data_IF_471386798457
#
_entry.id   IF_471386798457
#
_cell.length_a   1.000
_cell.length_b   1.000
_cell.length_c   1.000
_cell.angle_alpha   90.00
_cell.angle_beta   90.00
_cell.angle_gamma   90.00
#
_symmetry.space_group_name_H-M   'P 1'
#
loop_
_entity.id
_entity.type
_entity.pdbx_description
1 polymer ?
#
# COMPACT_ATOMS: atom_id res chain seq x y z
N UNK A 1 10.03 -22.52 -0.39
CA UNK A 1 9.80 -21.02 -0.07
C UNK A 1 10.33 -20.18 -0.14
N UNK A 2 10.95 -19.95 1.02
CA UNK A 2 11.97 -18.47 0.32
C UNK A 2 13.19 -18.14 -0.91
N UNK A 3 13.19 -19.60 -2.16
CA UNK A 3 13.64 -18.99 -3.47
C UNK A 3 12.51 -18.53 -4.39
N UNK A 4 11.41 -19.26 -3.81
CA UNK A 4 10.00 -18.96 -5.33
C UNK A 4 9.47 -17.17 -4.29
N UNK A 5 9.70 -17.10 -3.33
CA UNK A 5 8.80 -15.56 -3.03
C UNK A 5 10.26 -14.72 -3.69
N UNK A 6 11.62 -14.74 -3.66
CA UNK A 6 12.56 -14.34 -4.41
C UNK A 6 12.42 -14.37 -5.79
N UNK A 7 11.99 -15.45 -6.43
CA UNK A 7 11.61 -15.40 -7.56
C UNK A 7 10.59 -14.62 -8.42
N UNK A 8 9.00 -14.37 -7.12
CA UNK A 8 8.31 -13.88 -7.97
C UNK A 8 8.34 -12.34 -7.99
N UNK A 9 8.94 -12.09 -6.92
CA UNK A 9 9.81 -10.32 -6.58
C UNK A 9 10.77 -10.17 -8.00
N UNK A 10 11.74 -11.11 -7.86
CA UNK A 10 12.60 -10.67 -9.24
C UNK A 10 12.20 -10.74 -10.85
N UNK A 11 10.71 -11.44 -10.75
CA UNK A 11 10.27 -11.18 -11.85
C UNK A 11 8.97 -9.89 -11.62
N UNK A 12 8.81 -9.25 -11.18
CA UNK A 12 8.07 -8.11 -11.62
C UNK A 12 8.71 -7.31 -12.31
N UNK A 13 7.69 -6.76 -13.08
CA UNK A 13 8.06 -5.55 -13.54
C UNK A 13 8.29 -4.01 -13.00
N UNK A 14 9.24 -3.35 -13.84
CA UNK A 14 9.41 -2.15 -13.02
C UNK A 14 8.09 -1.48 -12.86
N UNK A 15 8.30 0.09 -12.38
CA UNK A 15 7.51 0.69 -11.66
C UNK A 15 6.90 1.03 -12.80
N UNK A 16 5.76 1.79 -13.10
CA UNK A 16 5.09 2.80 -14.31
C UNK A 16 6.05 4.08 -13.93
N UNK A 17 5.75 5.37 -14.90
CA UNK A 17 6.64 6.58 -14.95
C UNK A 17 6.10 7.27 -14.21
N UNK A 18 4.77 7.12 -13.75
CA UNK A 18 3.63 7.95 -13.41
C UNK A 18 3.80 7.79 -11.74
N UNK A 19 4.73 6.28 -11.64
CA UNK A 19 4.83 6.05 -9.67
C UNK A 19 5.74 7.14 -9.71
N UNK A 20 6.78 7.27 -10.44
CA UNK A 20 7.87 7.74 -10.44
C UNK A 20 8.09 9.30 -10.45
N UNK A 21 7.40 9.72 -10.94
CA UNK A 21 6.71 11.16 -11.15
C UNK A 21 5.68 11.69 -9.78
N UNK A 22 5.29 11.05 -9.73
CA UNK A 22 4.43 11.22 -8.07
C UNK A 22 5.23 10.54 -6.72
N UNK A 23 6.23 10.40 -6.65
CA UNK A 23 7.23 9.94 -5.85
C UNK A 23 8.07 11.07 -5.88
N UNK A 24 8.56 11.81 -6.65
CA UNK A 24 9.31 13.29 -6.87
C UNK A 24 8.43 14.45 -7.01
N UNK A 25 6.62 14.25 -7.18
CA UNK A 25 6.35 14.99 -6.93
C UNK A 25 5.93 15.71 -5.33
N UNK A 26 5.58 14.59 -4.54
CA UNK A 26 5.33 14.49 -3.48
C UNK A 26 6.82 14.91 -2.57
N UNK A 27 8.06 15.02 -3.18
CA UNK A 27 9.04 15.61 -2.12
C UNK A 27 9.42 16.83 -2.71
N UNK A 28 8.31 17.31 -3.65
CA UNK A 28 8.42 19.20 -4.09
C UNK A 28 7.87 20.11 -3.05
N UNK A 29 8.51 21.51 -2.91
CA UNK A 29 7.74 22.16 -1.87
C UNK A 29 6.58 23.35 -2.72
N UNK A 30 6.83 23.00 -3.69
CA UNK A 30 5.48 23.60 -4.63
C UNK A 30 4.51 22.67 -4.92
N UNK A 31 3.62 22.64 -4.67
CA UNK A 31 2.48 21.86 -4.65
C UNK A 31 1.61 22.42 -5.20
N UNK A 32 1.80 22.41 -6.47
CA UNK A 32 0.47 22.09 -7.80
C UNK A 32 -0.06 21.23 -8.30
N UNK A 33 -1.43 21.84 -7.78
CA UNK A 33 -2.52 20.57 -8.08
C UNK A 33 -2.97 20.32 -9.32
N UNK A 34 -2.69 21.33 -10.08
CA UNK A 34 -3.14 20.79 -11.87
C UNK A 34 -2.11 19.76 -12.25
N UNK A 35 -0.68 19.98 -11.97
CA UNK A 35 0.38 19.33 -12.29
C UNK A 35 -0.41 17.74 -11.71
N UNK A 36 -0.28 17.69 -10.43
CA UNK A 36 -0.70 16.32 -9.89
C UNK A 36 -1.97 15.81 -10.48
N UNK A 37 -3.08 16.64 -11.06
CA UNK A 37 -3.64 15.94 -11.82
C UNK A 37 -3.53 15.54 -13.06
N UNK A 38 -2.63 16.41 -13.85
CA UNK A 38 -2.32 15.57 -14.94
C UNK A 38 -1.60 14.31 -14.87
N UNK A 39 -0.48 14.18 -14.28
CA UNK A 39 -0.18 12.72 -13.58
C UNK A 39 -1.03 12.26 -13.33
N UNK A 40 -1.81 11.91 -12.63
CA UNK A 40 -3.11 10.97 -12.44
C UNK A 40 -3.46 10.43 -13.39
N UNK A 41 -3.96 11.61 -14.31
CA UNK A 41 -5.10 11.59 -15.04
C UNK A 41 -4.08 10.52 -16.28
N UNK A 42 -2.88 10.29 -16.80
CA UNK A 42 -2.40 9.12 -17.74
C UNK A 42 -2.84 7.96 -17.39
N UNK A 43 -3.30 7.50 -15.45
CA UNK A 43 -3.78 6.28 -15.50
C UNK A 43 -5.04 6.22 -15.35
N UNK A 44 -6.13 5.77 -16.24
CA UNK A 44 -7.46 5.47 -15.78
C UNK A 44 -7.97 5.11 -14.67
N UNK A 45 -6.79 4.23 -14.20
CA UNK A 45 -6.93 3.11 -12.80
C UNK A 45 -7.24 3.83 -11.67
N UNK A 46 -5.90 4.93 -11.88
CA UNK A 46 -5.58 6.15 -10.46
C UNK A 46 -7.08 6.78 -10.48
N UNK A 47 -7.05 7.08 -11.48
CA UNK A 47 -8.37 8.03 -11.51
C UNK A 47 -9.73 7.39 -10.58
N UNK A 48 -9.98 6.44 -11.40
CA UNK A 48 -10.69 5.29 -10.54
C UNK A 48 -11.09 5.25 -9.35
N UNK A 49 -9.59 5.10 -8.84
CA UNK A 49 -9.67 4.35 -7.71
C UNK A 49 -9.73 5.44 -6.62
N UNK A 50 -8.97 6.56 -7.09
CA UNK A 50 -9.34 8.02 -6.05
C UNK A 50 -10.45 8.40 -5.65
N UNK A 51 -11.56 8.30 -6.89
CA UNK A 51 -13.09 8.71 -6.94
C UNK A 51 -14.14 7.64 -6.22
N UNK A 52 -13.44 6.54 -6.20
CA UNK A 52 -13.72 5.30 -5.29
C UNK A 52 -13.62 5.31 -4.06
N UNK A 53 -12.39 6.09 -3.22
CA UNK A 53 -12.32 5.98 -2.12
C UNK A 53 -12.96 7.39 -1.64
N UNK A 54 -12.91 7.99 -2.22
CA UNK A 54 -13.12 9.76 -1.98
C UNK A 54 -14.88 9.42 -1.77
N UNK A 55 -15.49 8.81 -2.25
CA UNK A 55 -17.18 8.35 -2.41
C UNK A 55 -17.17 6.88 -1.40
N UNK A 56 -16.06 6.68 -0.43
CA UNK A 56 -16.73 5.76 0.26
C UNK A 56 -17.19 5.94 1.48
N UNK A 57 -17.71 5.12 2.31
CA UNK A 57 -18.82 5.36 3.30
C UNK A 57 -17.91 5.96 4.16
N UNK A 58 -16.46 5.76 4.34
CA UNK A 58 -15.95 6.21 5.40
C UNK A 58 -15.22 7.57 5.42
N UNK A 59 -15.45 8.76 4.55
CA UNK A 59 -15.26 9.59 4.52
C UNK A 59 -16.96 10.33 4.65
N UNK A 60 -18.05 10.11 4.11
CA UNK A 60 -18.93 10.39 5.13
C UNK A 60 -19.76 11.87 4.55
N UNK A 61 -18.97 12.02 2.72
CA UNK A 61 -19.43 13.22 2.07
C UNK A 61 -20.67 13.06 1.83
N UNK A 62 -21.75 14.23 1.99
CA UNK A 62 -22.85 14.42 1.49
C UNK A 62 -23.24 14.24 0.05
N UNK A 63 -22.13 14.57 -1.19
CA UNK A 63 -22.61 14.80 -2.05
C UNK A 63 -21.32 13.81 -2.92
N UNK A 64 -21.59 13.37 -3.99
CA UNK A 64 -20.64 12.52 -4.86
C UNK A 64 -19.80 13.45 -5.31
N UNK A 65 -18.52 12.82 -5.10
CA UNK A 65 -17.57 13.23 -6.03
C UNK A 65 -16.86 13.23 -7.11
N UNK A 66 -17.08 13.81 -8.38
CA UNK A 66 -17.20 13.39 -9.96
C UNK A 66 -15.67 13.61 -10.11
N UNK A 67 -15.04 14.66 -9.94
CA UNK A 67 -13.45 15.23 -10.25
C UNK A 67 -12.81 14.84 -9.42
N UNK A 68 -11.20 14.99 -10.14
CA UNK A 68 -10.02 14.94 -9.33
C UNK A 68 -10.00 15.94 -8.53
N UNK A 69 -9.87 17.46 -9.25
CA UNK A 69 -10.02 18.24 -8.25
C UNK A 69 -11.02 18.52 -6.89
N UNK A 70 -11.82 18.12 -6.71
CA UNK A 70 -13.03 17.60 -5.37
C UNK A 70 -12.15 17.00 -4.92
N UNK A 71 -11.81 15.74 -5.15
CA UNK A 71 -11.48 14.43 -5.03
C UNK A 71 -9.94 15.45 -4.05
N UNK A 72 -9.34 15.88 -4.57
CA UNK A 72 -7.82 16.04 -4.31
C UNK A 72 -8.34 17.47 -2.97
N UNK A 73 -9.52 18.04 -3.36
CA UNK A 73 -9.15 19.39 -2.34
C UNK A 73 -9.97 18.95 -0.83
N UNK A 74 -10.90 17.75 -0.90
CA UNK A 74 -11.12 16.47 -0.06
C UNK A 74 -10.06 15.84 0.74
N UNK A 75 -9.57 15.14 0.25
CA UNK A 75 -8.59 14.00 0.69
C UNK A 75 -7.08 14.62 0.93
N UNK A 76 -7.18 15.61 0.45
CA UNK A 76 -5.70 16.66 0.70
C UNK A 76 -4.53 15.37 -0.36
N UNK A 77 -3.48 16.50 -0.98
CA UNK A 77 -2.54 15.76 -1.80
C UNK A 77 -1.83 14.37 -1.54
N UNK A 78 -1.14 14.51 -0.59
CA UNK A 78 -0.47 13.76 0.14
C UNK A 78 -1.30 12.21 0.32
N UNK A 79 -2.68 12.27 0.46
CA UNK A 79 -3.35 11.44 0.66
C UNK A 79 -3.60 10.45 -0.70
N UNK A 80 -4.07 11.61 -1.59
CA UNK A 80 -4.39 11.32 -3.24
C UNK A 80 -3.31 10.66 -3.79
N UNK A 81 -1.92 11.37 -3.69
CA UNK A 81 -0.64 10.84 -3.71
C UNK A 81 -0.91 9.09 -3.67
N UNK A 82 -0.76 9.06 -2.04
CA UNK A 82 -0.45 7.63 -1.73
C UNK A 82 -1.73 6.25 -2.06
N UNK A 83 -2.99 6.93 -2.51
CA UNK A 83 -3.60 6.28 -3.57
C UNK A 83 -3.42 6.25 -4.88
N UNK A 84 -2.90 7.01 -5.43
CA UNK A 84 -2.48 6.77 -7.26
C UNK A 84 -1.66 6.03 -7.02
N UNK A 85 -0.20 6.21 -6.05
CA UNK A 85 0.71 5.12 -6.01
C UNK A 85 0.12 3.74 -6.04
N UNK A 86 -0.47 4.16 -4.96
CA UNK A 86 -0.60 2.37 -4.28
C UNK A 86 -1.59 1.67 -5.45
N UNK A 87 -2.28 2.19 -6.19
CA UNK A 87 -3.12 1.83 -7.67
C UNK A 87 -2.51 1.66 -8.63
N UNK A 88 -1.02 2.03 -8.90
CA UNK A 88 -0.05 1.84 -10.09
C UNK A 88 0.67 0.57 -9.30
N UNK A 89 1.22 0.69 -7.94
CA UNK A 89 1.91 -0.73 -7.62
C UNK A 89 1.03 -1.94 -7.83
N UNK A 90 -0.59 -2.03 -7.59
CA UNK A 90 -1.50 -2.93 -7.60
C UNK A 90 -1.49 -3.53 -9.15
N UNK A 91 -2.25 -2.47 -10.08
CA UNK A 91 -1.78 -2.88 -11.42
C UNK A 91 -0.74 -3.03 -11.97
N UNK A 92 0.49 -2.99 -11.42
CA UNK A 92 1.82 -3.73 -12.10
C UNK A 92 2.44 -5.31 -11.28
N UNK A 93 1.83 -5.72 -10.11
CA UNK A 93 2.00 -6.59 -9.76
C UNK A 93 1.12 -8.11 -10.63
N UNK A 94 -0.07 -7.19 -11.24
CA UNK A 94 -0.76 -8.41 -12.11
C UNK A 94 -1.09 -9.38 -11.22
N UNK A 95 -1.49 -9.68 -9.79
CA UNK A 95 -1.62 -10.85 -9.31
C UNK A 95 -2.72 -10.33 -7.99
N UNK A 96 -3.73 -11.21 -7.55
CA UNK A 96 -4.98 -11.27 -7.04
C UNK A 96 -4.72 -11.73 -5.82
N UNK A 97 -5.77 -11.41 -4.41
CA UNK A 97 -5.57 -12.14 -3.33
C UNK A 97 -6.70 -13.03 -2.91
N UNK A 98 -6.55 -14.30 -3.95
CA UNK A 98 -7.27 -15.55 -3.64
C UNK A 98 -7.53 -16.50 -2.95
N UNK A 99 -5.54 -16.48 -2.53
CA UNK A 99 -5.38 -16.65 -1.28
C UNK A 99 -5.74 -16.54 -0.17
N UNK A 100 -6.73 -14.83 0.26
CA UNK A 100 -7.04 -14.19 1.24
C UNK A 100 -8.73 -14.79 1.05
N UNK A 101 -9.23 -14.70 -0.14
CA UNK A 101 -10.26 -15.08 -0.12
C UNK A 101 -10.91 -13.29 -0.55
N UNK A 102 -10.03 -12.55 -0.95
CA UNK A 102 -10.38 -10.83 -0.86
C UNK A 102 -10.19 -10.25 -2.33
N UNK A 103 -10.99 -9.62 -2.25
CA UNK A 103 -11.18 -8.98 -3.86
C UNK A 103 -9.54 -8.05 -4.31
N UNK A 104 -8.98 -7.36 -4.95
CA UNK A 104 -8.28 -6.70 -5.28
C UNK A 104 -8.77 -5.12 -5.04
N UNK A 105 -10.42 -4.30 -4.96
CA UNK A 105 -11.07 -3.35 -4.56
C UNK A 105 -11.18 -3.49 -2.97
N UNK A 106 -11.42 -4.80 -1.95
CA UNK A 106 -11.07 -4.72 -1.00
C UNK A 106 -9.69 -4.01 -0.63
N UNK A 107 -9.01 -4.62 -0.99
CA UNK A 107 -7.30 -4.05 -1.06
C UNK A 107 -7.09 -2.82 -0.47
N UNK A 108 -7.48 -2.01 -1.72
CA UNK A 108 -7.74 -0.52 -1.98
C UNK A 108 -8.82 0.30 -0.85
N UNK A 109 -9.71 -0.54 -0.84
CA UNK A 109 -10.65 -0.19 0.37
C UNK A 109 -9.75 -0.22 2.30
N UNK A 110 -9.45 -1.19 2.54
CA UNK A 110 -8.42 -1.26 3.79
C UNK A 110 -7.61 -0.97 3.88
N UNK A 111 -6.72 -0.56 2.60
CA UNK A 111 -5.24 0.32 2.31
C UNK A 111 -5.69 1.72 2.73
N UNK A 112 -6.90 2.40 2.05
CA UNK A 112 -7.20 3.50 2.29
C UNK A 112 -7.62 3.70 4.06
N UNK A 113 -8.50 3.04 4.37
CA UNK A 113 -8.77 2.90 6.15
C UNK A 113 -7.71 2.93 6.77
N UNK A 114 -6.51 2.03 6.68
CA UNK A 114 -5.32 2.34 7.60
C UNK A 114 -4.51 3.63 7.17
N UNK A 115 -4.55 4.35 6.27
CA UNK A 115 -4.02 5.38 5.57
C UNK A 115 -4.71 6.84 6.25
N UNK A 116 -6.37 6.55 6.32
CA UNK A 116 -7.25 7.20 6.62
C UNK A 116 -6.75 7.62 8.70
N UNK A 117 -6.78 6.60 9.38
CA UNK A 117 -6.66 6.21 10.52
C UNK A 117 -5.24 7.07 11.23
N UNK A 118 -4.45 7.11 10.19
CA UNK A 118 -3.34 8.10 10.07
C UNK A 118 -3.16 8.85 9.94
N UNK A 119 -3.99 9.50 9.00
CA UNK A 119 -4.00 11.00 8.65
C UNK A 119 -5.28 11.72 9.42
N UNK A 120 -6.06 10.66 10.34
CA UNK A 120 -7.00 11.76 11.51
C UNK A 120 -6.35 11.29 12.81
N UNK A 121 -5.64 10.45 12.84
CA UNK A 121 -5.02 9.94 14.34
C UNK A 121 -3.93 10.96 14.74
N UNK A 122 -2.81 10.59 13.79
CA UNK A 122 -1.54 11.10 14.07
C UNK A 122 -1.21 12.94 13.42
N UNK A 123 -2.69 13.73 12.76
CA UNK A 123 -2.39 14.81 12.64
C UNK A 123 -2.73 15.70 13.95
N UNK A 124 -3.42 15.04 15.04
CA UNK A 124 -3.65 16.08 16.06
C UNK A 124 -1.80 15.47 17.15
N UNK A 125 -1.01 14.86 16.81
CA UNK A 125 -0.07 14.39 17.96
C UNK A 125 1.31 15.59 16.91
N UNK A 126 1.69 14.81 15.67
CA UNK A 126 2.49 15.45 14.42
C UNK A 126 2.27 15.51 13.51
N UNK A 127 2.14 16.86 12.49
CA UNK A 127 1.58 16.85 11.24
C UNK A 127 2.34 15.99 10.32
N UNK A 128 3.80 16.56 10.99
CA UNK A 128 5.23 15.95 9.46
C UNK A 128 5.34 14.29 9.62
N UNK A 129 4.91 13.67 11.18
CA UNK A 129 4.88 12.19 11.12
C UNK A 129 4.07 11.80 10.21
N UNK A 130 2.70 12.20 10.69
CA UNK A 130 1.25 12.07 9.83
C UNK A 130 1.87 11.88 8.06
N UNK A 131 2.70 13.45 7.47
CA UNK A 131 2.74 13.10 6.23
C UNK A 131 3.79 12.25 5.79
N UNK A 132 4.30 11.36 6.91
CA UNK A 132 5.22 10.52 6.47
C UNK A 132 4.97 9.27 5.99
N UNK A 133 3.95 9.29 7.03
CA UNK A 133 3.17 7.70 7.25
C UNK A 133 1.91 7.01 6.48
N UNK A 134 1.58 8.31 5.52
CA UNK A 134 0.34 8.19 4.72
C UNK A 134 0.72 7.20 3.33
N UNK A 135 1.85 7.35 2.69
CA UNK A 135 2.11 6.41 2.00
C UNK A 135 2.74 5.07 2.68
N UNK A 136 3.60 4.95 3.71
CA UNK A 136 3.93 3.55 3.98
C UNK A 136 2.41 2.87 4.59
N UNK A 137 1.53 3.06 5.27
CA UNK A 137 0.24 2.83 5.91
C UNK A 137 -0.79 2.51 4.76
N UNK A 138 -0.51 3.15 3.45
CA UNK A 138 -1.41 2.39 2.49
C UNK A 138 -0.66 1.35 2.02
N UNK A 139 0.59 1.21 1.41
CA UNK A 139 1.57 0.28 0.80
C UNK A 139 2.05 -0.73 1.39
N UNK A 140 1.89 -1.10 3.11
CA UNK A 140 2.08 -2.20 3.87
C UNK A 140 1.99 -3.63 3.91
N UNK A 141 0.61 -3.56 3.40
CA UNK A 141 0.07 -4.74 2.84
C UNK A 141 0.42 -5.06 1.14
N UNK A 142 1.47 -4.91 0.57
CA UNK A 142 1.60 -4.60 -0.79
C UNK A 142 1.72 -6.36 -1.01
N UNK A 143 2.67 -6.91 -0.03
CA UNK A 143 3.18 -8.37 0.40
C UNK A 143 2.17 -9.60 -0.21
N UNK A 144 1.25 -9.09 0.50
CA UNK A 144 0.30 -10.07 -0.05
C UNK A 144 -0.24 -10.13 -0.96
N UNK A 145 0.07 -9.76 -1.84
CA UNK A 145 -0.13 -10.31 -3.25
C UNK A 145 1.34 -11.34 -3.95
N UNK A 146 2.24 -10.86 -3.38
CA UNK A 146 3.34 -12.30 -3.35
C UNK A 146 3.09 -12.96 -2.59
N UNK A 147 2.76 -13.30 -1.76
CA UNK A 147 2.08 -14.32 -0.85
C UNK A 147 1.31 -15.08 -1.31
N UNK A 148 0.12 -14.38 -1.97
CA UNK A 148 -1.48 -14.98 -2.58
C UNK A 148 -0.59 -15.98 -3.67
N UNK A 149 0.37 -15.27 -4.22
CA UNK A 149 0.61 -15.75 -5.79
C UNK A 149 1.53 -17.45 -5.62
N UNK A 150 2.35 -16.89 -4.62
CA UNK A 150 2.94 -18.06 -3.95
C UNK A 150 2.58 -19.30 -3.90
N UNK A 151 1.05 -19.17 -2.68
CA UNK A 151 0.78 -20.27 -2.07
C UNK A 151 -0.26 -20.76 -3.53
N UNK A 152 -0.99 -19.75 -4.20
CA UNK A 152 -1.56 -20.37 -5.77
C UNK A 152 -0.77 -21.68 -6.39
N UNK A 153 0.53 -20.79 -6.36
CA UNK A 153 0.93 -21.49 -7.23
C UNK A 153 1.71 -23.09 -6.66
N UNK A 154 2.04 -23.20 -5.38
CA UNK A 154 2.04 -24.37 -4.43
C UNK A 154 0.99 -25.11 -4.59
N UNK A 155 -0.30 -24.42 -5.11
CA UNK A 155 -1.84 -25.34 -4.53
C UNK A 155 -2.43 -25.49 -3.25
N UNK A 156 -2.02 -24.45 -2.45
CA UNK A 156 -2.29 -24.62 -0.88
C UNK A 156 -3.18 -23.71 -0.49
N UNK A 157 -4.26 -23.23 -1.64
CA UNK A 157 -5.40 -21.78 -1.10
C UNK A 157 -5.75 -22.30 -0.05
N UNK A 158 -6.65 -23.67 -0.50
CA UNK A 158 -7.24 -24.09 0.47
C UNK A 158 -7.31 -24.31 2.21
N UNK A 159 -5.62 -24.68 2.06
CA UNK A 159 -5.05 -25.64 3.07
C UNK A 159 -4.94 -23.68 3.71
N UNK A 160 -4.14 -23.04 3.54
CA UNK A 160 -3.87 -21.53 3.80
C UNK A 160 -5.36 -20.84 4.25
N UNK A 161 -6.20 -21.17 3.54
CA UNK A 161 -7.75 -20.34 3.80
C UNK A 161 -8.51 -20.89 5.08
N UNK A 162 -8.84 -22.37 5.18
CA UNK A 162 -8.91 -23.04 6.38
C UNK A 162 -7.90 -22.83 7.92
N UNK A 163 -6.63 -22.72 7.55
CA UNK A 163 -6.01 -22.25 9.08
C UNK A 163 -6.43 -20.88 9.26
N UNK A 164 -6.10 -20.00 8.30
CA UNK A 164 -6.66 -18.29 8.30
C UNK A 164 -8.27 -18.37 9.24
N UNK A 165 -8.97 -18.96 8.61
CA UNK A 165 -10.41 -19.38 9.61
C UNK A 165 -10.14 -19.94 10.57
N UNK A 166 -9.50 -20.90 10.77
CA UNK A 166 -9.41 -21.72 12.63
C UNK A 166 -8.45 -20.51 13.35
N UNK A 167 -7.41 -19.90 12.74
CA UNK A 167 -6.50 -19.47 13.75
C UNK A 167 -7.15 -18.14 13.83
N UNK A 168 -7.91 -17.04 13.03
CA UNK A 168 -7.90 -15.76 13.05
C UNK A 168 -6.63 -14.64 13.00
N UNK A 169 -5.66 -15.19 12.98
CA UNK A 169 -4.62 -14.88 12.92
C UNK A 169 -3.47 -14.71 11.64
N UNK A 170 -3.59 -13.72 11.02
CA UNK A 170 -3.18 -13.38 9.28
C UNK A 170 -1.40 -13.22 9.44
N UNK A 171 -0.91 -13.03 10.54
CA UNK A 171 0.74 -12.62 10.67
C UNK A 171 0.93 -14.25 10.71
N UNK A 172 0.68 -14.91 11.64
CA UNK A 172 0.57 -16.45 12.45
C UNK A 172 0.70 -17.44 10.64
N UNK A 173 -0.25 -17.46 9.89
CA UNK A 173 -0.25 -17.94 8.80
C UNK A 173 0.71 -17.72 7.46
N UNK A 174 0.58 -16.17 7.22
CA UNK A 174 1.81 -15.88 6.78
C UNK A 174 3.40 -16.09 6.95
N UNK A 175 3.70 -15.97 8.39
CA UNK A 175 4.61 -16.45 9.06
C UNK A 175 4.96 -17.87 8.95
N UNK A 176 3.94 -19.09 9.27
CA UNK A 176 4.21 -20.75 9.51
C UNK A 176 4.04 -21.02 7.84
N UNK A 177 3.58 -20.66 6.59
CA UNK A 177 3.84 -20.94 5.10
C UNK A 177 5.01 -20.22 4.51
N UNK A 178 5.31 -18.96 4.99
CA UNK A 178 6.52 -17.95 4.04
C UNK A 178 7.55 -18.26 4.88
N UNK A 179 7.24 -17.93 6.14
CA UNK A 179 8.53 -17.33 6.76
C UNK A 179 9.24 -16.63 7.24
N UNK A 180 8.57 -15.82 6.78
CA UNK A 180 8.38 -13.87 6.64
C UNK A 180 6.90 -13.18 6.68
N UNK A 181 7.55 -12.53 7.37
CA UNK A 181 5.76 -11.53 7.46
C UNK A 181 5.84 -10.55 6.27
N UNK A 182 4.24 -10.61 6.37
CA UNK A 182 4.32 -9.97 4.98
C UNK A 182 4.57 -8.21 5.17
N UNK A 183 5.35 -7.59 5.88
CA UNK A 183 5.71 -6.54 5.93
C UNK A 183 7.31 -6.53 5.73
N UNK A 184 8.14 -7.35 5.67
CA UNK A 184 9.28 -7.63 5.24
C UNK A 184 9.38 -8.30 3.83
N UNK A 185 8.10 -9.20 2.93
CA UNK A 185 7.97 -9.60 1.85
C UNK A 185 7.65 -7.79 1.13
N UNK A 186 6.92 -7.20 1.43
CA UNK A 186 6.70 -5.70 1.06
C UNK A 186 7.64 -4.63 1.17
N UNK A 187 8.54 -4.57 2.06
CA UNK A 187 9.86 -4.41 1.90
C UNK A 187 11.17 -4.88 1.12
N UNK A 188 11.00 -6.12 0.90
CA UNK A 188 11.54 -6.35 -0.44
C UNK A 188 11.30 -6.32 -1.62
N UNK A 189 10.06 -6.34 -2.37
CA UNK A 189 9.31 -5.47 -3.26
C UNK A 189 9.96 -4.57 -3.65
N UNK A 190 9.93 -3.18 -2.56
CA UNK A 190 9.87 -1.85 -2.73
C UNK A 190 11.47 -1.77 -2.81
N UNK A 191 12.90 -2.59 -2.32
CA UNK A 191 13.85 -2.57 -2.69
C UNK A 191 14.42 -3.19 -3.70
N UNK A 192 13.85 -4.60 -4.52
CA UNK A 192 13.79 -4.32 -5.82
C UNK A 192 12.79 -3.33 -6.93
N UNK A 193 12.19 -2.65 -6.33
CA UNK A 193 11.64 -1.12 -7.15
C UNK A 193 12.11 0.27 -6.57
N UNK A 194 13.82 -0.33 -5.82
CA UNK A 194 14.49 0.80 -5.51
C UNK A 194 13.79 2.22 -4.85
N UNK A 195 12.70 1.66 -4.15
CA UNK A 195 11.90 2.73 -3.53
C UNK A 195 12.83 3.47 -1.92
N UNK A 196 12.29 4.65 -1.62
CA UNK A 196 13.07 5.24 -0.46
C UNK A 196 13.05 4.36 1.04
N UNK A 197 14.16 4.63 1.44
CA UNK A 197 14.16 3.90 2.81
C UNK A 197 13.30 4.42 4.13
N UNK A 198 12.42 5.77 3.61
CA UNK A 198 11.05 6.44 4.20
C UNK A 198 10.14 5.58 4.21
N UNK A 199 10.06 4.86 3.04
CA UNK A 199 8.80 3.95 2.75
C UNK A 199 8.89 2.59 3.21
N UNK A 200 10.22 2.04 2.52
CA UNK A 200 10.41 0.85 3.53
C UNK A 200 10.96 0.27 4.48
N UNK A 201 11.34 1.44 5.64
CA UNK A 201 11.94 0.81 6.80
C UNK A 201 10.25 0.84 7.43
N UNK A 202 9.93 1.67 7.83
CA UNK A 202 8.22 1.91 8.40
C UNK A 202 7.70 0.78 8.33
N UNK A 203 7.59 0.03 7.32
CA UNK A 203 7.00 -1.62 7.14
C UNK A 203 7.73 -2.44 7.33
N UNK A 204 8.81 -2.69 7.22
CA UNK A 204 9.97 -3.79 7.17
C UNK A 204 10.07 -4.11 8.48
N UNK A 205 9.90 -3.36 9.71
CA UNK A 205 9.89 -2.74 11.06
C UNK A 205 8.80 -2.64 11.97
N UNK A 206 7.58 -2.88 11.10
CA UNK A 206 6.11 -2.73 11.80
C UNK A 206 6.08 -3.55 12.89
N UNK A 207 6.29 -5.11 12.82
CA UNK A 207 6.15 -6.24 13.55
C UNK A 207 7.93 -6.42 14.54
N UNK A 208 8.54 -5.79 14.45
CA UNK A 208 10.27 -5.91 14.61
C UNK A 208 10.78 -4.83 15.19
N UNK A 209 9.95 -4.06 15.92
CA UNK A 209 10.74 -2.75 16.46
C UNK A 209 12.13 -2.59 16.90
N UNK A 210 12.91 -3.89 17.28
CA UNK A 210 14.08 -4.49 18.25
C UNK A 210 14.82 -3.59 17.40
N UNK A 211 14.69 -4.50 15.95
CA UNK A 211 15.63 -4.95 15.25
C UNK A 211 15.85 -3.70 14.47
N UNK A 212 14.75 -2.55 14.35
CA UNK A 212 14.93 -1.28 13.32
C UNK A 212 15.56 -0.45 13.93
N UNK A 213 16.67 0.38 12.93
CA UNK A 213 17.50 1.24 13.26
C UNK A 213 16.44 2.61 13.63
N UNK A 214 17.18 3.44 15.01
CA UNK A 214 16.65 4.17 16.03
C UNK A 214 16.20 5.58 14.82
N UNK A 215 16.61 5.82 13.84
CA UNK A 215 15.98 7.01 12.79
C UNK A 215 14.70 6.86 12.19
N UNK A 216 14.84 5.64 12.28
CA UNK A 216 13.31 5.00 12.06
C UNK A 216 12.21 4.40 12.90
N UNK A 217 12.52 3.85 14.21
CA UNK A 217 11.45 3.25 14.93
C UNK A 217 10.72 4.00 15.24
N UNK A 218 10.69 5.46 15.66
CA UNK A 218 8.53 6.58 15.93
C UNK A 218 8.08 6.46 14.43
N UNK A 219 8.50 5.39 13.11
CA UNK A 219 7.67 5.65 11.97
C UNK A 219 7.07 4.55 11.62
N UNK A 220 7.91 3.23 12.42
CA UNK A 220 7.70 2.07 12.24
C UNK A 220 6.89 1.86 13.41
N UNK A 221 6.47 2.09 14.58
CA UNK A 221 5.56 2.01 15.53
C UNK A 221 4.51 2.68 15.30
#
# INVERSE_FOLDING_TARGET
>A
MKKLILHEINSLPPLPSSVIELDDYKNTDNIDVEQLIEIIKKDPLMVANILKVANSSMFGFRSKIETLSRAINLLGVKFTVSIAIGSAIQNTIKSNLLAYAVSNQDFIYTSSLATNIINTWISAIDFDLKNELLLPAFLQEVGKFIISEVIQKEKRTEEFLQELNETKDISFCEQKYMGFSCGRITANVFKHWNLSHNIIFPIAYAEDLESCPDSFKQKAQ
#
